data_IF_169724557206
#
_entry.id   IF_169724557206
#
_cell.length_a   1.000
_cell.length_b   1.000
_cell.length_c   1.000
_cell.angle_alpha   90.00
_cell.angle_beta   90.00
_cell.angle_gamma   90.00
#
_symmetry.space_group_name_H-M   'P 1'
#
loop_
_entity.id
_entity.type
_entity.pdbx_description
1 polymer ?
#
# COMPACT_ATOMS: atom_id res chain seq x y z
N UNK A 1 3.00 -3.88 -1.90
CA UNK A 1 2.93 -3.37 -0.18
C UNK A 1 4.40 -2.76 0.04
N UNK A 2 5.44 -3.80 0.37
CA UNK A 2 7.13 -2.82 0.59
C UNK A 2 7.38 -2.28 -0.54
N UNK A 3 7.07 -1.89 -2.06
CA UNK A 3 7.38 -0.69 -2.84
C UNK A 3 6.95 0.56 -2.45
N UNK A 4 5.38 0.51 -1.67
CA UNK A 4 4.77 1.69 -1.74
C UNK A 4 5.72 2.42 -0.36
N UNK A 5 6.32 1.37 0.65
CA UNK A 5 6.63 1.45 1.99
C UNK A 5 7.81 2.29 1.98
N UNK A 6 8.67 1.62 0.63
CA UNK A 6 9.76 2.42 0.90
C UNK A 6 9.87 3.49 -0.07
N UNK A 7 9.18 3.80 -1.13
CA UNK A 7 8.72 4.86 -1.24
C UNK A 7 8.49 6.40 -0.12
N UNK A 8 7.53 5.64 0.51
CA UNK A 8 7.31 6.80 1.75
C UNK A 8 8.54 6.99 2.85
N UNK A 9 8.93 5.74 3.26
CA UNK A 9 10.57 6.07 4.06
C UNK A 9 11.57 6.96 3.04
N UNK A 10 11.68 7.14 1.84
CA UNK A 10 12.74 7.42 1.19
C UNK A 10 12.36 8.88 0.97
N UNK A 11 10.96 9.39 0.61
CA UNK A 11 10.51 10.46 -0.26
C UNK A 11 9.23 11.02 0.52
N UNK A 12 9.22 10.53 1.71
CA UNK A 12 8.21 11.58 2.66
C UNK A 12 8.44 12.92 3.15
N UNK A 13 7.99 13.88 3.25
CA UNK A 13 8.13 14.86 3.74
C UNK A 13 7.43 15.11 4.64
N UNK A 14 6.98 14.13 5.66
CA UNK A 14 6.12 13.92 6.33
C UNK A 14 7.42 13.65 8.05
N UNK A 15 7.84 14.50 8.90
CA UNK A 15 8.51 14.30 9.71
C UNK A 15 8.21 13.21 10.47
N UNK A 16 7.58 12.98 10.83
CA UNK A 16 7.11 11.05 11.61
C UNK A 16 7.67 10.28 10.72
N UNK A 17 7.52 10.23 9.30
CA UNK A 17 7.66 9.38 8.43
C UNK A 17 9.14 9.11 8.76
N UNK A 18 9.69 10.53 8.44
CA UNK A 18 11.39 10.53 8.35
C UNK A 18 11.85 10.07 9.86
N UNK A 19 11.80 10.28 10.69
CA UNK A 19 11.93 9.91 12.32
C UNK A 19 11.84 8.13 12.12
N UNK A 20 11.22 7.26 11.37
CA UNK A 20 10.77 5.87 11.42
C UNK A 20 12.07 5.35 10.65
N UNK A 21 12.45 6.20 9.71
CA UNK A 21 13.81 6.03 9.17
C UNK A 21 15.24 5.75 10.04
N UNK A 22 15.10 7.02 10.89
CA UNK A 22 16.42 7.21 11.68
C UNK A 22 16.30 5.76 13.12
N UNK A 23 15.06 5.52 13.26
CA UNK A 23 14.97 4.65 14.43
C UNK A 23 15.27 3.35 14.12
N UNK A 24 15.84 2.91 12.11
CA UNK A 24 16.37 1.74 11.95
C UNK A 24 15.08 0.85 11.15
N UNK A 25 13.61 1.74 11.41
CA UNK A 25 12.80 0.34 10.78
C UNK A 25 13.19 0.24 9.47
N UNK A 26 13.19 -0.96 9.20
CA UNK A 26 13.11 -1.70 7.59
C UNK A 26 12.31 -1.98 7.13
N UNK A 27 12.12 -2.47 5.74
CA UNK A 27 10.59 -2.34 4.89
C UNK A 27 10.76 -4.27 5.83
N UNK A 28 9.37 -4.20 6.15
CA UNK A 28 9.27 -5.93 6.72
C UNK A 28 9.09 -7.18 5.42
N UNK A 29 9.38 -7.93 6.26
CA UNK A 29 9.49 -9.19 5.47
C UNK A 29 7.83 -10.00 4.98
N UNK A 30 7.39 -10.87 4.60
CA UNK A 30 6.69 -11.51 4.61
C UNK A 30 5.95 -11.99 6.05
N UNK A 31 6.90 -12.79 6.36
CA UNK A 31 6.51 -12.86 8.06
C UNK A 31 6.04 -11.59 8.66
N UNK A 32 6.60 -10.89 9.11
CA UNK A 32 6.42 -9.66 10.05
C UNK A 32 4.87 -8.71 9.72
N UNK A 33 4.50 -9.07 7.98
CA UNK A 33 2.85 -8.28 7.40
C UNK A 33 2.26 -9.18 7.70
N UNK A 34 2.40 -10.51 7.96
CA UNK A 34 1.34 -11.43 8.39
C UNK A 34 1.35 -11.34 9.89
N UNK A 35 2.11 -11.51 10.48
CA UNK A 35 2.24 -10.45 12.66
C UNK A 35 1.63 -9.77 12.61
N UNK A 36 1.92 -8.57 11.88
CA UNK A 36 1.12 -7.54 11.58
C UNK A 36 -0.75 -7.69 11.84
N UNK A 37 -0.64 -8.22 10.24
CA UNK A 37 -2.31 -8.79 10.45
C UNK A 37 -3.45 -9.51 11.41
N UNK A 38 -2.48 -10.72 11.72
CA UNK A 38 -2.91 -11.35 13.11
C UNK A 38 -2.98 -10.40 14.18
N UNK A 39 -2.09 -8.94 14.28
CA UNK A 39 -1.48 -9.00 15.74
C UNK A 39 -2.77 -7.95 15.85
N UNK A 40 -3.20 -7.14 14.65
CA UNK A 40 -4.27 -6.38 14.78
C UNK A 40 -5.90 -6.64 14.18
N UNK A 41 -5.92 -8.22 14.19
CA UNK A 41 -7.26 -9.16 14.36
C UNK A 41 -7.89 -9.40 13.23
N UNK A 42 -7.08 -8.81 12.41
CA UNK A 42 -7.63 -8.80 10.71
C UNK A 42 -7.95 -10.55 9.76
N UNK A 43 -6.48 -11.60 10.74
CA UNK A 43 -6.41 -12.82 10.39
C UNK A 43 -6.25 -13.67 11.73
N UNK A 44 -6.48 -14.64 11.67
CA UNK A 44 -6.14 -15.67 12.64
C UNK A 44 -4.91 -16.06 12.82
N UNK A 45 -4.34 -16.45 13.97
CA UNK A 45 -2.70 -16.80 14.02
C UNK A 45 -2.20 -17.87 12.95
N UNK A 46 -2.80 -19.07 12.08
CA UNK A 46 -2.18 -19.74 11.05
C UNK A 46 -2.13 -19.11 10.21
N UNK A 47 -2.27 -17.75 9.73
CA UNK A 47 -1.67 -16.92 8.84
C UNK A 47 -0.35 -16.61 8.87
N UNK A 48 0.37 -15.98 10.10
CA UNK A 48 1.32 -16.15 10.16
C UNK A 48 2.22 -17.71 9.76
N UNK A 49 2.99 -17.04 8.98
CA UNK A 49 3.98 -18.23 8.11
C UNK A 49 3.13 -19.31 6.84
N UNK A 50 1.84 -18.27 6.59
CA UNK A 50 1.15 -19.19 5.44
C UNK A 50 1.57 -18.14 4.05
N UNK A 51 1.31 -19.38 2.97
CA UNK A 51 1.13 -18.48 1.81
C UNK A 51 0.49 -18.00 1.45
N UNK A 52 -0.23 -17.81 1.89
CA UNK A 52 -1.91 -16.66 1.20
C UNK A 52 -1.29 -15.63 0.87
N UNK A 53 -2.51 -15.07 -0.10
CA UNK A 53 -2.18 -13.68 -1.01
C UNK A 53 -3.00 -12.99 -0.06
N UNK A 54 -2.76 -11.42 -0.10
CA UNK A 54 -3.37 -10.23 0.63
C UNK A 54 -4.47 -8.98 -0.27
N UNK A 55 -5.12 -8.67 -0.30
CA UNK A 55 -5.38 -7.83 -1.21
C UNK A 55 -5.24 -6.00 -0.55
N UNK A 56 -6.16 -5.14 -1.28
CA UNK A 56 -5.78 -3.92 -1.19
C UNK A 56 -5.93 -3.15 0.37
N UNK A 57 -7.24 -4.51 1.47
CA UNK A 57 -7.62 -3.54 2.26
C UNK A 57 -6.49 -3.48 3.46
N UNK A 58 -5.99 -5.14 3.29
CA UNK A 58 -4.36 -5.63 4.17
C UNK A 58 -3.63 -4.85 3.61
N UNK A 59 -3.23 -4.36 2.55
CA UNK A 59 -2.20 -3.81 2.68
C UNK A 59 -2.03 -2.02 2.87
N UNK A 60 -3.37 -1.79 2.61
CA UNK A 60 -3.83 -0.51 3.67
C UNK A 60 -3.19 -0.40 5.75
N UNK A 61 -3.82 -1.47 5.55
CA UNK A 61 -3.70 -1.69 7.30
C UNK A 61 -2.16 -1.86 7.83
N UNK A 62 -1.86 -2.72 6.25
CA UNK A 62 -0.16 -2.94 7.06
C UNK A 62 0.14 -2.27 7.18
N UNK A 63 0.43 -0.68 5.66
CA UNK A 63 0.87 0.51 5.75
C UNK A 63 0.41 1.14 7.19
N UNK A 64 -0.44 1.40 7.33
CA UNK A 64 -1.02 2.47 8.34
C UNK A 64 -0.42 2.05 9.96
N UNK A 65 -0.07 0.78 10.06
CA UNK A 65 0.21 0.18 11.13
C UNK A 65 1.77 0.10 11.34
N UNK A 66 2.76 0.32 10.39
CA UNK A 66 4.28 -0.02 9.93
C UNK A 66 4.59 1.62 10.25
N UNK A 67 3.65 2.55 9.60
CA UNK A 67 4.30 3.95 9.91
C UNK A 67 3.16 4.71 11.26
N UNK A 68 2.90 3.70 11.75
CA UNK A 68 2.82 4.09 13.45
C UNK A 68 1.46 5.16 12.98
N UNK A 69 0.46 4.92 12.28
CA UNK A 69 -0.89 5.51 12.25
C UNK A 69 -0.48 6.81 11.50
N UNK A 70 0.81 7.34 11.12
CA UNK A 70 0.82 8.66 10.93
C UNK A 70 0.59 8.44 8.86
N UNK A 71 0.49 7.48 8.15
CA UNK A 71 -0.02 7.27 6.75
C UNK A 71 -1.46 6.43 6.87
N UNK A 72 -2.38 7.01 6.39
CA UNK A 72 -3.63 6.64 5.87
C UNK A 72 -3.67 6.63 4.23
N UNK A 73 -4.21 5.34 3.77
CA UNK A 73 -4.70 5.03 2.23
C UNK A 73 -6.26 4.80 1.96
N UNK A 74 -6.19 5.53 0.63
CA UNK A 74 -7.70 5.71 0.26
C UNK A 74 -7.98 4.38 -0.71
N UNK A 75 -8.65 3.58 -0.50
CA UNK A 75 -8.86 2.22 -1.87
C UNK A 75 -9.89 2.94 -2.48
N UNK A 76 -9.72 2.57 -3.83
CA UNK A 76 -10.53 3.04 -4.85
C UNK A 76 -11.22 1.36 -5.63
N UNK A 77 -12.77 1.26 -5.53
CA UNK A 77 -12.92 -0.18 -6.17
C UNK A 77 -13.10 0.54 -7.39
N UNK A 78 -12.80 -0.49 -8.61
CA UNK A 78 -13.39 -0.73 -9.83
C UNK A 78 -14.11 -2.32 -9.40
N UNK A 79 -15.42 -2.12 -10.54
CA UNK A 79 -16.07 -3.45 -10.93
C UNK A 79 -15.64 -4.60 -11.79
N UNK A 80 -15.07 -4.03 -12.65
CA UNK A 80 -14.18 -4.53 -14.09
C UNK A 80 -13.27 -3.81 -14.41
N UNK A 81 -11.97 -4.45 -15.30
CA UNK A 81 -10.78 -3.99 -15.68
C UNK A 81 -11.08 -2.84 -16.53
N UNK A 82 -11.97 -2.53 -17.60
CA UNK A 82 -12.92 -1.81 -18.37
C UNK A 82 -13.57 -0.25 -17.50
N UNK A 83 -13.28 -0.70 -16.22
CA UNK A 83 -13.72 0.86 -15.70
C UNK A 83 -12.46 1.65 -14.85
N UNK A 84 -11.31 1.04 -15.01
CA UNK A 84 -9.87 1.26 -14.63
C UNK A 84 -9.51 2.58 -15.36
N UNK A 85 -10.04 2.63 -16.80
CA UNK A 85 -10.10 3.74 -17.71
C UNK A 85 -10.90 5.44 -16.96
N UNK A 86 -12.22 4.75 -16.12
CA UNK A 86 -12.95 6.25 -15.34
C UNK A 86 -12.48 6.29 -14.40
N UNK A 87 -10.91 6.13 -13.91
CA UNK A 87 -10.53 5.95 -12.94
C UNK A 87 -8.94 6.97 -13.39
N UNK A 88 -8.69 7.44 -14.57
CA UNK A 88 -7.68 7.50 -15.41
C UNK A 88 -7.28 9.03 -14.90
N UNK A 89 -8.60 9.75 -14.49
CA UNK A 89 -8.30 11.50 -14.00
C UNK A 89 -7.83 11.65 -12.43
N UNK A 90 -9.00 10.36 -11.85
CA UNK A 90 -8.48 10.19 -10.52
C UNK A 90 -7.38 10.08 -10.43
N UNK A 91 -6.81 8.88 -10.70
CA UNK A 91 -4.98 8.60 -10.89
C UNK A 91 -4.02 9.58 -11.41
N UNK A 92 -4.26 10.48 -12.14
CA UNK A 92 -3.33 11.67 -12.51
C UNK A 92 -3.66 12.69 -11.83
N UNK A 93 -4.99 12.94 -10.93
CA UNK A 93 -4.89 14.09 -10.11
C UNK A 93 -3.92 13.51 -8.78
N UNK A 94 -4.27 12.02 -8.48
CA UNK A 94 -3.02 11.11 -7.39
C UNK A 94 -2.04 11.35 -7.73
N UNK A 95 -1.09 10.98 -8.64
CA UNK A 95 0.10 11.24 -8.93
C UNK A 95 0.29 12.38 -9.01
N UNK A 96 -0.42 13.95 -9.04
CA UNK A 96 0.38 15.26 -9.21
C UNK A 96 0.09 15.88 -7.88
N UNK A 97 -0.57 15.31 -7.12
CA UNK A 97 -0.71 15.59 -5.41
C UNK A 97 0.17 15.06 -4.40
N UNK A 98 -0.09 13.85 -4.96
CA UNK A 98 0.39 13.01 -3.64
C UNK A 98 1.55 12.12 -4.34
N UNK A 99 1.98 12.09 -5.37
CA UNK A 99 3.08 11.26 -6.10
C UNK A 99 3.50 9.97 -5.51
N UNK A 100 2.96 8.99 -4.79
CA UNK A 100 2.97 8.07 -4.26
C UNK A 100 2.50 6.76 -5.03
N UNK A 101 3.53 5.91 -6.08
CA UNK A 101 2.88 4.75 -6.29
C UNK A 101 1.38 3.73 -5.30
N UNK A 102 0.49 3.34 -6.30
CA UNK A 102 -0.58 2.92 -6.11
C UNK A 102 -0.57 1.36 -6.42
N UNK A 103 -0.84 0.58 -5.63
CA UNK A 103 -0.97 -0.80 -5.69
C UNK A 103 -2.31 -1.01 -6.41
N UNK A 104 -2.55 -2.18 -7.46
CA UNK A 104 -3.86 -2.35 -7.75
C UNK A 104 -3.82 -3.84 -7.56
N UNK A 105 -4.80 -4.31 -6.91
CA UNK A 105 -5.20 -5.89 -7.38
C UNK A 105 -6.54 -6.00 -7.78
N UNK A 106 -6.46 -7.45 -8.21
CA UNK A 106 -7.52 -8.24 -9.07
C UNK A 106 -7.42 -9.98 -9.17
N UNK A 107 -8.42 -10.17 -7.89
CA UNK A 107 -8.22 -11.87 -7.93
C UNK A 107 -6.88 -12.22 -7.28
N UNK A 108 -6.10 -12.89 -7.35
CA UNK A 108 -4.45 -13.57 -6.71
C UNK A 108 -3.77 -12.73 -7.34
N UNK A 109 -3.62 -11.45 -8.32
CA UNK A 109 -2.98 -10.69 -8.74
C UNK A 109 -2.77 -9.19 -8.49
N UNK A 110 -1.61 -9.02 -8.04
CA UNK A 110 -0.87 -7.35 -7.83
C UNK A 110 0.02 -6.89 -8.62
N UNK A 111 -0.25 -5.70 -8.90
CA UNK A 111 0.54 -4.63 -9.34
C UNK A 111 0.97 -3.68 -8.80
N UNK A 112 1.82 -2.39 -9.21
CA UNK A 112 2.17 -1.50 -8.79
C UNK A 112 1.91 -0.56 -9.89
N UNK A 113 0.96 0.41 -9.60
CA UNK A 113 1.08 1.77 -10.87
C UNK A 113 1.62 2.83 -10.68
N UNK A 114 2.55 3.60 -11.08
CA UNK A 114 3.86 4.41 -11.27
C UNK A 114 3.74 5.71 -11.82
N UNK A 115 2.59 5.65 -12.40
CA UNK A 115 2.33 6.39 -13.24
C UNK A 115 0.86 6.28 -14.52
N UNK A 116 0.75 7.52 -14.66
CA UNK A 116 -0.56 7.40 -16.07
C UNK A 116 -0.41 8.12 -17.28
N UNK A 117 -0.67 7.37 -18.55
CA UNK A 117 -0.50 8.40 -19.85
C UNK A 117 -1.67 8.48 -20.32
N UNK A 118 -2.40 10.09 -20.71
CA UNK A 118 -3.48 10.04 -20.80
C UNK A 118 -3.63 10.91 -21.91
N UNK A 119 -3.62 10.40 -23.09
CA UNK A 119 -3.64 11.28 -24.34
C UNK A 119 -5.16 12.65 -24.34
N UNK A 120 -5.00 13.75 -24.36
CA UNK A 120 -6.12 14.63 -24.72
C UNK A 120 -6.38 15.16 -25.69
#
# INVERSE_FOLDING_TARGET
>A
MQTLLSHLLLNSSYTGVQELKQTGKSIPSHMEIQEALVTMGDKEKEFAGSSQWIGAVEVAMSITYFTNDLIDCKIVNVSEGAELVAKAAELRSHFLTHGTPVMIGGDVYAHTILGVDINQ
#
